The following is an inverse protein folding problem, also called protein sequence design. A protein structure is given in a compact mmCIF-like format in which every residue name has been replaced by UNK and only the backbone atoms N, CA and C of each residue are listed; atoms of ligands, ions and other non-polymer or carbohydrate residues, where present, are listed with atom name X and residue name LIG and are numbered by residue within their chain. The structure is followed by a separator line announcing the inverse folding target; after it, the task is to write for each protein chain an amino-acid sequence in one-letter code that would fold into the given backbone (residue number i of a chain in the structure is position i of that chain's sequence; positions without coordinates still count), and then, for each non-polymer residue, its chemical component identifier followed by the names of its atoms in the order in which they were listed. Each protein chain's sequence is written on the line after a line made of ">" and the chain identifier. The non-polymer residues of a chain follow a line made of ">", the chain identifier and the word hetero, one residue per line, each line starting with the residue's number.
data_IF_437257060552
#
_entry.id   IF_437257060552
#
_cell.length_a   1.000
_cell.length_b   1.000
_cell.length_c   1.000
_cell.angle_alpha   90.00
_cell.angle_beta   90.00
_cell.angle_gamma   90.00
#
_symmetry.space_group_name_H-M   'P 1'
#
loop_
_entity.id
_entity.type
_entity.pdbx_description
1 polymer ?
#
# COMPACT_ATOMS: atom_id res chain seq x y z
N UNK A 1 -72.01 10.91 -19.65
CA UNK A 1 -71.06 10.05 -17.85
C UNK A 1 -69.42 9.78 -18.97
N UNK A 2 -68.75 10.31 -18.30
CA UNK A 2 -67.26 9.83 -18.94
C UNK A 2 -65.92 10.46 -18.36
N UNK A 3 -66.02 10.28 -16.55
CA UNK A 3 -65.15 10.79 -16.27
C UNK A 3 -64.04 9.86 -15.50
N UNK A 4 -64.86 8.86 -15.12
CA UNK A 4 -64.14 7.79 -14.32
C UNK A 4 -63.07 6.49 -15.46
N UNK A 5 -62.90 6.76 -16.44
CA UNK A 5 -62.35 5.73 -16.97
C UNK A 5 -60.78 6.66 -17.75
N UNK A 6 -60.54 7.92 -17.66
CA UNK A 6 -59.69 9.06 -17.64
C UNK A 6 -58.66 9.04 -16.37
N UNK A 7 -59.43 8.72 -15.05
CA UNK A 7 -58.78 8.53 -13.73
C UNK A 7 -58.08 7.20 -13.55
N UNK A 8 -58.78 6.64 -13.82
CA UNK A 8 -57.88 5.45 -14.12
C UNK A 8 -56.85 5.17 -15.08
N UNK A 9 -57.02 5.80 -16.41
CA UNK A 9 -55.95 5.54 -16.75
C UNK A 9 -54.33 6.80 -16.08
N UNK A 10 -54.70 7.14 -15.63
CA UNK A 10 -53.86 8.57 -15.37
C UNK A 10 -53.35 7.52 -13.71
N UNK A 11 -54.11 7.02 -13.25
CA UNK A 11 -53.76 6.43 -12.37
C UNK A 11 -52.52 5.21 -12.43
N UNK A 12 -52.81 3.99 -13.03
CA UNK A 12 -52.17 3.07 -13.60
C UNK A 12 -50.86 3.46 -14.90
N UNK A 13 -51.25 5.00 -15.08
CA UNK A 13 -49.77 5.08 -15.25
C UNK A 13 -48.88 6.07 -14.59
N UNK A 14 -49.26 6.67 -13.77
CA UNK A 14 -48.39 6.80 -12.53
C UNK A 14 -48.00 5.43 -11.51
N UNK A 15 -48.86 5.05 -11.55
CA UNK A 15 -48.14 3.66 -10.74
C UNK A 15 -47.30 2.76 -11.56
N UNK A 16 -47.51 2.86 -13.08
CA UNK A 16 -45.85 2.07 -13.78
C UNK A 16 -44.40 2.73 -13.95
N UNK A 17 -44.91 4.37 -13.84
CA UNK A 17 -43.85 5.50 -13.98
C UNK A 17 -42.95 5.29 -12.21
N UNK A 18 -43.56 4.95 -11.32
CA UNK A 18 -43.59 5.01 -9.93
C UNK A 18 -42.87 3.66 -9.93
N UNK A 19 -42.91 2.22 -10.25
CA UNK A 19 -42.54 1.53 -10.08
C UNK A 19 -41.07 1.18 -10.99
N UNK A 20 -41.26 1.48 -12.23
CA UNK A 20 -39.93 1.78 -12.78
C UNK A 20 -39.15 2.69 -12.26
N UNK A 21 -39.40 3.68 -11.66
CA UNK A 21 -38.66 4.37 -11.12
C UNK A 21 -38.10 4.00 -9.65
N UNK A 22 -38.68 3.22 -8.83
CA UNK A 22 -38.35 2.30 -7.84
C UNK A 22 -37.47 1.04 -8.21
N UNK A 23 -37.32 0.75 -9.10
CA UNK A 23 -36.61 -0.41 -9.80
C UNK A 23 -35.03 0.23 -10.23
N UNK A 24 -34.88 1.49 -10.05
CA UNK A 24 -33.29 2.02 -10.87
C UNK A 24 -32.49 2.53 -9.50
N UNK A 25 -33.11 1.77 -8.38
CA UNK A 25 -32.14 2.38 -6.89
C UNK A 25 -31.61 1.37 -6.06
N UNK A 26 -31.62 0.31 -6.55
CA UNK A 26 -30.92 -0.81 -6.61
C UNK A 26 -29.87 -1.58 -7.17
N UNK A 27 -28.89 -1.21 -7.89
CA UNK A 27 -28.13 -1.29 -8.26
C UNK A 27 -27.01 -1.49 -7.05
N UNK A 28 -26.75 -3.05 -6.65
CA UNK A 28 -25.81 -3.22 -5.77
C UNK A 28 -24.08 -2.56 -6.22
N UNK A 29 -24.19 -1.37 -5.42
CA UNK A 29 -22.67 -0.91 -5.37
C UNK A 29 -21.64 -2.40 -5.29
N UNK A 30 -21.57 -3.08 -6.14
CA UNK A 30 -20.47 -3.88 -5.97
C UNK A 30 -19.19 -2.77 -5.62
N UNK A 31 -18.62 -2.51 -4.10
CA UNK A 31 -17.35 -1.86 -3.56
C UNK A 31 -16.38 -2.50 -4.73
N UNK A 32 -15.90 -1.85 -6.25
CA UNK A 32 -14.83 -2.19 -6.54
C UNK A 32 -13.86 -1.40 -5.81
N UNK A 33 -13.13 -2.70 -5.53
CA UNK A 33 -12.26 -2.70 -4.16
C UNK A 33 -11.38 -1.76 -4.35
N UNK A 34 -11.95 -0.42 -4.47
CA UNK A 34 -10.58 0.30 -4.21
C UNK A 34 -9.25 0.35 -3.49
N UNK A 35 -8.06 0.38 -3.98
CA UNK A 35 -7.20 0.45 -2.64
C UNK A 35 -7.62 1.43 -1.40
N UNK A 36 -7.32 1.11 -0.28
CA UNK A 36 -7.21 1.96 1.23
C UNK A 36 -5.94 3.00 0.96
N UNK A 37 -6.93 4.20 1.45
CA UNK A 37 -6.25 5.37 1.36
C UNK A 37 -6.04 6.23 2.91
N UNK A 38 -4.60 6.49 2.56
CA UNK A 38 -4.17 7.45 4.15
C UNK A 38 -3.91 8.69 3.61
N UNK A 39 -4.42 9.69 4.33
CA UNK A 39 -3.87 11.09 3.93
C UNK A 39 -2.78 11.22 5.37
N UNK A 40 -2.22 11.78 4.40
CA UNK A 40 -0.89 13.25 5.06
C UNK A 40 -1.35 14.13 4.73
N UNK A 41 -0.80 15.34 5.96
CA UNK A 41 -0.49 16.64 5.67
C UNK A 41 0.73 17.12 5.68
N UNK A 42 1.33 17.70 4.53
CA UNK A 42 2.71 18.33 4.29
C UNK A 42 3.18 19.17 5.59
N UNK A 43 3.79 19.24 6.57
CA UNK A 43 4.22 20.21 7.45
C UNK A 43 4.88 21.41 7.68
N UNK A 44 5.48 21.33 6.18
CA UNK A 44 5.91 22.91 5.60
C UNK A 44 5.50 23.46 5.12
N UNK A 45 5.62 24.78 5.27
CA UNK A 45 4.46 26.21 5.06
C UNK A 45 4.69 26.26 4.14
N UNK A 46 5.99 26.30 3.30
CA UNK A 46 6.03 26.24 1.73
C UNK A 46 4.91 25.02 0.74
N UNK A 47 4.32 23.92 1.42
CA UNK A 47 3.98 23.05 0.98
C UNK A 47 5.04 21.94 0.04
N UNK A 48 6.57 21.94 0.60
CA UNK A 48 7.48 20.98 -0.58
C UNK A 48 7.18 19.66 1.15
N UNK A 49 7.71 18.96 0.22
CA UNK A 49 7.85 17.31 1.11
C UNK A 49 8.92 16.73 1.39
N UNK A 50 9.58 16.64 2.18
CA UNK A 50 10.47 16.05 2.42
C UNK A 50 10.24 14.21 3.08
N UNK A 51 11.65 13.45 2.39
CA UNK A 51 10.52 11.83 2.76
C UNK A 51 12.40 11.71 2.87
N UNK A 52 12.40 10.42 3.54
CA UNK A 52 13.27 9.11 3.81
C UNK A 52 12.74 7.93 3.10
N UNK A 53 13.72 7.48 2.31
CA UNK A 53 12.99 5.79 1.59
C UNK A 53 14.41 5.07 2.13
N UNK A 54 13.69 3.70 3.03
CA UNK A 54 14.76 2.65 3.36
C UNK A 54 14.30 1.26 2.77
N UNK A 55 14.82 0.28 2.89
CA UNK A 55 14.32 -1.09 2.64
C UNK A 55 15.82 -2.37 3.27
N UNK A 56 14.95 -3.05 3.54
CA UNK A 56 15.66 -4.56 3.39
C UNK A 56 16.29 -3.94 5.21
N UNK A 57 15.63 -3.70 6.17
CA UNK A 57 16.57 -3.45 7.05
C UNK A 57 16.74 -4.21 9.07
N UNK A 58 15.71 -4.52 8.78
CA UNK A 58 15.15 -5.16 10.45
C UNK A 58 15.94 -6.46 10.64
N UNK A 59 16.98 -5.74 11.33
CA UNK A 59 18.00 -7.15 11.74
C UNK A 59 18.49 -7.00 13.24
N UNK A 60 17.53 -6.34 14.44
CA UNK A 60 17.98 -5.87 15.80
C UNK A 60 19.16 -5.42 16.20
N UNK A 61 19.57 -4.15 15.21
CA UNK A 61 20.89 -3.42 15.71
C UNK A 61 21.69 -3.30 14.57
N UNK A 62 21.78 -5.20 13.81
CA UNK A 62 22.80 -5.93 13.22
C UNK A 62 22.95 -5.69 11.53
N UNK A 63 24.30 -5.79 11.34
CA UNK A 63 24.39 -5.48 9.60
C UNK A 63 24.22 -3.73 9.67
N UNK A 64 24.86 -3.34 10.07
CA UNK A 64 24.83 -1.80 10.39
C UNK A 64 23.49 -0.87 10.59
N UNK A 65 22.32 -1.63 10.79
CA UNK A 65 21.35 -1.05 10.91
C UNK A 65 21.18 0.35 11.71
N UNK A 66 21.69 -0.02 12.88
CA UNK A 66 21.76 0.67 13.94
C UNK A 66 22.72 2.17 13.32
N UNK A 67 23.98 2.04 12.52
CA UNK A 67 24.12 2.80 11.83
C UNK A 67 23.94 3.85 10.83
N UNK A 68 22.81 3.08 9.89
CA UNK A 68 21.65 3.53 9.13
C UNK A 68 20.77 4.30 9.74
N UNK A 69 20.57 3.96 10.80
CA UNK A 69 19.68 5.12 11.77
C UNK A 69 20.06 5.97 11.90
N UNK A 70 21.32 6.21 13.04
CA UNK A 70 21.95 7.12 13.17
C UNK A 70 22.02 8.70 12.01
N UNK A 71 22.60 7.50 10.99
CA UNK A 71 22.73 8.72 9.91
C UNK A 71 21.29 9.26 9.41
N UNK A 72 19.97 8.16 9.65
CA UNK A 72 18.84 8.67 9.02
C UNK A 72 18.33 9.80 9.98
N UNK A 73 18.90 9.60 11.06
CA UNK A 73 18.42 10.79 12.45
C UNK A 73 18.98 12.12 12.02
N UNK A 74 20.38 12.05 11.84
CA UNK A 74 21.06 13.16 11.42
C UNK A 74 20.80 13.69 9.86
N UNK A 75 20.23 12.98 9.11
CA UNK A 75 19.61 13.34 7.66
C UNK A 75 18.13 14.23 8.06
N UNK A 76 17.48 12.94 8.45
CA UNK A 76 15.95 13.47 9.26
C UNK A 76 16.05 15.08 9.43
N UNK A 77 16.88 15.18 10.59
CA UNK A 77 16.68 16.18 11.36
C UNK A 77 17.08 17.68 10.27
N UNK A 78 18.06 17.40 9.43
CA UNK A 78 18.73 18.35 8.30
C UNK A 78 17.45 18.53 7.50
N UNK A 79 16.57 17.71 7.07
CA UNK A 79 15.62 18.11 6.49
C UNK A 79 14.33 18.37 6.56
N UNK A 80 14.18 18.40 8.08
CA UNK A 80 13.05 18.03 8.59
C UNK A 80 11.68 17.36 7.87
N UNK A 81 12.07 15.97 8.12
CA UNK A 81 10.88 14.71 7.25
C UNK A 81 9.98 14.84 7.56
N UNK A 82 8.98 14.80 6.69
CA UNK A 82 7.70 14.44 6.80
C UNK A 82 6.84 13.03 7.31
N UNK A 83 7.78 12.02 6.92
CA UNK A 83 7.72 11.00 7.21
C UNK A 83 8.54 9.77 6.06
N UNK A 84 8.51 8.21 6.55
CA UNK A 84 9.58 7.56 6.10
C UNK A 84 8.86 7.14 5.11
N UNK A 85 9.43 6.06 3.86
CA UNK A 85 8.77 4.90 2.89
C UNK A 85 9.43 3.69 3.33
N UNK A 86 8.80 3.01 3.45
CA UNK A 86 9.74 1.54 3.13
C UNK A 86 9.25 0.62 2.31
N UNK A 87 10.78 0.50 2.04
CA UNK A 87 10.42 -0.59 0.79
C UNK A 87 10.19 -2.26 0.79
N UNK A 88 10.04 -2.33 2.07
CA UNK A 88 9.49 -4.07 2.65
C UNK A 88 10.69 -4.58 2.96
N UNK A 89 10.76 -5.94 3.51
CA UNK A 89 11.73 -7.03 4.12
C UNK A 89 12.14 -5.62 5.19
N UNK A 90 10.76 -5.74 5.91
CA UNK A 90 10.54 -4.81 7.61
C UNK A 90 11.57 -5.66 8.30
N UNK A 91 11.74 -7.03 9.03
CA UNK A 91 11.85 -7.98 9.97
C UNK A 91 12.83 -9.10 9.14
N UNK A 92 13.80 -9.56 9.50
CA UNK A 92 14.50 -10.36 9.07
C UNK A 92 14.91 -11.49 9.76
N UNK A 93 15.14 -12.55 9.70
CA UNK A 93 14.99 -13.26 8.30
C UNK A 93 13.49 -13.62 7.83
N UNK A 94 12.61 -14.36 9.13
CA UNK A 94 11.19 -14.47 8.88
C UNK A 94 9.86 -13.74 9.51
N UNK A 95 10.39 -12.34 8.99
CA UNK A 95 9.43 -11.32 9.71
C UNK A 95 8.69 -11.89 11.15
N UNK A 96 7.94 -11.57 12.07
CA UNK A 96 7.02 -11.48 13.35
C UNK A 96 6.26 -12.79 13.38
N UNK A 97 6.05 -13.48 14.08
CA UNK A 97 5.00 -14.65 14.68
C UNK A 97 4.00 -14.12 14.70
N UNK A 98 3.96 -12.93 15.26
CA UNK A 98 2.58 -12.66 16.01
C UNK A 98 2.62 -11.05 16.40
N UNK A 99 1.85 -9.82 16.98
CA UNK A 99 1.46 -8.85 17.34
C UNK A 99 2.11 -7.86 18.36
N UNK A 100 2.56 -9.31 19.21
CA UNK A 100 3.29 -9.09 20.72
C UNK A 100 4.62 -9.55 20.39
N UNK A 101 5.79 -10.00 19.16
CA UNK A 101 6.39 -11.01 19.44
C UNK A 101 7.40 -9.43 19.36
N UNK A 102 8.70 -10.12 20.50
CA UNK A 102 9.53 -8.77 20.81
C UNK A 102 10.55 -8.07 19.87
N UNK A 103 10.58 -8.85 18.44
CA UNK A 103 11.31 -8.81 17.56
C UNK A 103 11.19 -7.59 16.87
N UNK A 104 9.72 -7.41 16.68
CA UNK A 104 8.98 -5.51 16.02
C UNK A 104 9.95 -4.83 17.32
N UNK A 105 10.39 -5.05 18.37
CA UNK A 105 10.83 -3.74 19.04
C UNK A 105 12.29 -3.62 18.92
N UNK A 106 12.85 -4.58 18.71
CA UNK A 106 14.33 -5.21 18.97
C UNK A 106 14.50 -4.60 17.30
N UNK A 107 13.97 -4.75 16.23
CA UNK A 107 14.51 -4.53 15.18
C UNK A 107 13.85 -3.02 14.88
N UNK A 108 12.76 -2.56 14.88
CA UNK A 108 12.14 -0.92 14.82
C UNK A 108 12.35 0.04 16.37
N UNK A 109 11.27 -0.17 16.56
CA UNK A 109 11.01 0.78 17.68
C UNK A 109 12.21 1.05 19.08
N UNK A 110 13.11 0.16 19.10
CA UNK A 110 14.19 0.41 19.53
C UNK A 110 15.72 0.56 18.91
N UNK A 111 15.21 1.01 17.63
CA UNK A 111 16.59 1.37 16.76
C UNK A 111 16.44 2.63 15.97
N UNK A 112 15.46 2.63 15.40
CA UNK A 112 14.67 4.13 15.30
C UNK A 112 14.17 5.44 16.41
N UNK A 113 14.74 5.70 16.87
CA UNK A 113 14.82 6.24 18.06
C UNK A 113 15.12 7.80 18.52
N UNK A 114 16.06 8.44 16.84
CA UNK A 114 16.04 9.83 16.87
C UNK A 114 14.66 10.65 16.43
N UNK A 115 14.51 11.96 17.66
CA UNK A 115 13.82 12.98 16.89
C UNK A 115 13.10 13.01 15.93
N UNK A 116 13.74 13.53 15.12
CA UNK A 116 13.80 13.26 13.36
C UNK A 116 12.82 12.43 12.74
N UNK A 117 13.19 10.97 13.35
CA UNK A 117 12.51 9.71 13.18
C UNK A 117 11.09 9.29 13.92
N UNK A 118 10.69 10.26 15.12
CA UNK A 118 9.48 10.21 15.52
C UNK A 118 8.09 11.15 14.32
N UNK A 119 8.31 10.36 13.15
CA UNK A 119 7.23 10.83 12.40
C UNK A 119 6.54 8.90 11.53
N UNK A 120 5.41 9.58 10.97
CA UNK A 120 4.96 8.21 10.17
C UNK A 120 5.88 7.12 9.43
N UNK A 121 5.76 6.08 9.33
CA UNK A 121 6.40 5.24 8.19
C UNK A 121 5.18 4.51 7.49
N UNK A 122 5.54 4.53 6.28
CA UNK A 122 4.41 4.08 5.22
C UNK A 122 5.04 2.56 4.73
N UNK A 123 4.69 1.58 4.63
CA UNK A 123 5.72 0.93 4.26
C UNK A 123 5.03 -0.20 3.81
N UNK A 124 5.80 -1.39 2.47
CA UNK A 124 5.07 -2.76 1.55
C UNK A 124 5.73 -3.63 2.85
N UNK A 125 5.01 -4.27 2.41
CA UNK A 125 5.83 -6.17 3.00
C UNK A 125 6.88 -6.25 1.85
N UNK A 126 7.61 -7.25 2.47
CA UNK A 126 8.91 -7.82 1.41
C UNK A 126 8.76 -9.42 1.39
N UNK A 127 9.40 -9.95 0.76
CA UNK A 127 9.97 -11.62 0.53
C UNK A 127 9.79 -11.88 2.11
N UNK A 128 10.82 -11.45 3.23
CA UNK A 128 11.05 -12.01 4.27
C UNK A 128 9.98 -11.54 5.31
N UNK A 129 9.01 -10.42 4.62
CA UNK A 129 8.05 -10.61 5.64
C UNK A 129 6.85 -11.20 5.33
N UNK A 130 6.72 -12.04 4.52
CA UNK A 130 5.93 -13.35 4.21
C UNK A 130 6.12 -14.71 4.85
N UNK A 131 7.42 -15.06 4.74
CA UNK A 131 7.83 -15.81 6.15
C UNK A 131 7.64 -16.17 7.05
N UNK A 132 7.13 -15.06 8.06
CA UNK A 132 6.76 -14.38 8.81
C UNK A 132 4.82 -14.99 8.57
N UNK A 133 4.66 -13.93 10.05
CA UNK A 133 2.98 -14.13 10.04
C UNK A 133 2.54 -12.19 9.00
N UNK A 134 2.58 -12.16 7.95
CA UNK A 134 2.37 -11.40 7.46
C UNK A 134 1.32 -10.26 7.60
N UNK A 135 0.31 -10.85 8.10
CA UNK A 135 -0.87 -10.13 8.75
C UNK A 135 -0.66 -9.45 9.99
N UNK A 136 0.11 -10.12 10.76
CA UNK A 136 0.29 -9.51 11.65
C UNK A 136 1.10 -8.28 11.91
N UNK A 137 2.30 -7.60 10.77
CA UNK A 137 2.44 -6.85 10.23
C UNK A 137 1.53 -5.95 9.80
N UNK A 138 0.28 -5.64 9.66
CA UNK A 138 -0.54 -5.23 9.07
C UNK A 138 -1.56 -4.81 10.18
N UNK A 139 -1.50 -5.93 11.11
CA UNK A 139 -2.49 -5.73 12.50
C UNK A 139 -2.97 -4.51 12.84
N UNK A 140 -3.96 -3.55 13.46
CA UNK A 140 -4.01 -2.44 14.01
C UNK A 140 -3.07 -2.38 15.63
N UNK A 141 -3.20 -3.80 15.72
CA UNK A 141 -2.34 -4.27 17.24
C UNK A 141 -0.41 -3.99 17.09
N UNK A 142 -0.69 -3.91 15.96
CA UNK A 142 1.36 -3.30 16.09
C UNK A 142 1.42 -2.36 16.33
N UNK A 143 0.71 -1.42 15.49
CA UNK A 143 -0.35 0.40 15.64
C UNK A 143 0.21 0.94 17.09
N UNK A 144 -0.03 -0.20 18.02
CA UNK A 144 -0.53 -0.09 19.22
C UNK A 144 1.08 -0.09 19.85
N UNK A 145 1.53 -0.89 19.37
CA UNK A 145 3.26 -0.92 19.83
C UNK A 145 3.81 0.28 19.41
N UNK A 146 3.63 0.66 18.01
CA UNK A 146 4.41 1.67 17.87
C UNK A 146 3.36 2.21 16.43
N UNK A 147 3.13 3.70 17.04
CA UNK A 147 1.83 3.98 16.21
C UNK A 147 3.02 5.18 14.80
N UNK A 148 4.36 5.01 14.55
CA UNK A 148 4.83 5.22 13.51
C UNK A 148 4.46 4.36 12.00
N UNK A 149 4.68 2.83 12.89
CA UNK A 149 4.59 1.95 11.75
C UNK A 149 3.45 1.52 10.75
N UNK A 150 2.93 2.49 9.89
CA UNK A 150 1.64 2.46 9.35
C UNK A 150 1.64 1.51 7.54
N UNK A 151 1.21 0.26 7.78
CA UNK A 151 0.59 -0.54 7.20
C UNK A 151 -0.23 -0.94 7.23
N UNK A 152 -1.67 -0.61 6.79
CA UNK A 152 -2.57 -0.69 6.57
C UNK A 152 -3.44 -1.81 5.76
N UNK A 153 -2.72 -2.17 4.56
CA UNK A 153 -3.22 -3.49 4.06
C UNK A 153 -2.15 -3.88 2.73
N UNK A 154 -2.15 -5.12 2.27
CA UNK A 154 -0.99 -5.52 1.52
C UNK A 154 -0.76 -3.95 0.55
N UNK A 155 -1.50 -3.64 0.18
CA UNK A 155 -1.51 -2.29 -0.75
C UNK A 155 -2.62 -1.11 -0.57
N UNK A 156 -1.86 -0.09 -0.84
CA UNK A 156 -2.68 1.21 -0.03
C UNK A 156 -1.89 2.26 -0.90
N UNK A 157 -2.75 3.25 -0.72
CA UNK A 157 -2.14 4.84 -1.16
C UNK A 157 -1.72 5.66 -0.07
N UNK A 158 -0.94 6.41 -0.30
CA UNK A 158 -0.79 7.88 0.98
C UNK A 158 -0.42 9.02 0.15
N UNK A 159 -1.86 9.69 0.47
CA UNK A 159 -2.30 11.11 -0.47
C UNK A 159 -1.29 12.18 0.49
N UNK A 160 -0.58 13.25 -0.14
CA UNK A 160 -0.08 14.46 0.44
C UNK A 160 -0.36 15.57 -0.08
N UNK A 161 -1.14 15.63 -1.13
CA UNK A 161 -1.73 16.68 -1.72
C UNK A 161 -1.04 16.54 -3.03
N UNK A 162 0.56 17.23 -3.12
CA UNK A 162 1.35 17.12 -3.56
C UNK A 162 1.83 16.26 -4.44
N UNK A 163 1.81 14.95 -3.93
CA UNK A 163 2.24 13.30 -4.25
C UNK A 163 1.31 12.19 -3.85
N UNK A 164 1.53 11.58 -4.35
CA UNK A 164 1.03 10.41 -4.64
C UNK A 164 1.59 9.44 -4.74
N UNK A 165 1.49 8.45 -3.05
CA UNK A 165 2.11 7.32 -3.23
C UNK A 165 1.72 5.64 -3.17
N UNK A 166 1.89 5.23 -4.15
CA UNK A 166 1.19 3.74 -4.30
C UNK A 166 2.31 2.84 -3.86
N UNK A 167 1.73 1.96 -2.42
CA UNK A 167 2.31 1.40 -2.11
C UNK A 167 1.76 -0.32 -2.50
N UNK A 168 2.74 -0.69 -3.19
CA UNK A 168 1.92 -2.10 -3.86
C UNK A 168 2.72 -3.43 -3.21
N UNK A 169 2.12 -4.28 -2.99
CA UNK A 169 2.37 -5.80 -2.92
C UNK A 169 3.27 -6.28 -3.80
N UNK A 170 4.11 -6.28 -4.03
CA UNK A 170 5.03 -6.94 -4.96
C UNK A 170 5.17 -8.38 -4.85
N UNK A 171 5.25 -8.76 -3.63
CA UNK A 171 5.63 -10.78 -3.39
C UNK A 171 4.94 -11.45 -4.12
N UNK A 172 3.30 -11.23 -4.33
CA UNK A 172 2.80 -12.21 -4.81
C UNK A 172 3.19 -12.35 -6.54
N UNK A 173 3.74 -11.40 -7.52
CA UNK A 173 3.94 -11.42 -8.27
C UNK A 173 5.06 -12.16 -8.42
N UNK A 174 6.16 -12.76 -7.66
CA UNK A 174 7.13 -13.54 -8.20
C UNK A 174 7.11 -14.87 -8.06
N UNK A 175 7.16 -16.13 -9.09
CA UNK A 175 6.39 -17.24 -8.65
C UNK A 175 7.21 -17.90 -8.26
N UNK A 176 8.25 -17.96 -7.93
CA UNK A 176 9.56 -18.94 -7.57
C UNK A 176 8.89 -18.78 -5.42
N UNK A 177 8.94 -17.62 -5.29
CA UNK A 177 8.09 -16.92 -3.74
C UNK A 177 6.72 -17.90 -3.12
N UNK A 178 5.93 -17.91 -4.60
CA UNK A 178 4.73 -18.50 -4.73
C UNK A 178 4.60 -20.01 -4.38
N UNK A 179 5.86 -20.32 -5.23
CA UNK A 179 5.52 -22.01 -4.88
C UNK A 179 6.33 -22.76 -3.59
N UNK A 180 6.13 -21.53 -2.81
CA UNK A 180 7.24 -21.68 -1.82
C UNK A 180 6.14 -22.24 -0.50
N UNK A 181 6.03 -22.95 0.19
CA UNK A 181 5.12 -23.27 1.41
C UNK A 181 5.59 -22.74 2.97
N UNK A 182 6.47 -22.35 2.84
CA UNK A 182 7.26 -21.01 4.06
C UNK A 182 6.59 -19.83 3.98
N UNK A 183 5.50 -19.42 2.50
CA UNK A 183 5.33 -18.08 2.53
C UNK A 183 3.85 -18.06 3.16
N UNK A 184 2.91 -16.73 3.60
CA UNK A 184 2.27 -16.80 4.19
C UNK A 184 0.85 -15.97 3.08
N UNK A 185 0.59 -16.86 2.33
CA UNK A 185 -0.33 -16.57 1.19
C UNK A 185 -2.10 -16.22 1.54
N UNK A 186 -2.23 -16.36 2.73
CA UNK A 186 -3.55 -15.30 3.33
C UNK A 186 -3.50 -14.30 3.02
N UNK A 187 -5.11 -14.16 2.35
CA UNK A 187 -4.96 -12.98 1.62
C UNK A 187 -4.79 -12.42 0.52
N UNK A 188 -3.77 -13.05 0.05
CA UNK A 188 -3.97 -13.25 -1.68
C UNK A 188 -3.75 -14.15 -2.51
N UNK A 189 -4.45 -15.33 -1.94
CA UNK A 189 -5.17 -16.59 -2.81
C UNK A 189 -6.20 -16.17 -3.62
N UNK A 190 -6.70 -16.67 -4.18
CA UNK A 190 -6.19 -17.06 -5.36
C UNK A 190 -4.98 -16.08 -6.32
N UNK A 191 -3.87 -16.51 -6.27
CA UNK A 191 -2.67 -15.88 -7.03
C UNK A 191 -2.71 -14.61 -7.90
N UNK A 192 -3.74 -15.48 -9.22
CA UNK A 192 -4.35 -14.41 -10.58
C UNK A 192 -4.89 -13.06 -10.47
N UNK A 193 -6.15 -13.95 -9.71
CA UNK A 193 -7.38 -13.28 -9.49
C UNK A 193 -6.70 -11.95 -8.27
N UNK A 194 -5.97 -12.05 -7.35
CA UNK A 194 -5.63 -11.05 -6.38
C UNK A 194 -4.24 -10.19 -7.74
N UNK A 195 -3.46 -10.46 -8.36
CA UNK A 195 -2.79 -10.18 -8.88
C UNK A 195 -3.53 -9.19 -9.75
N UNK A 196 -4.61 -10.14 -10.71
CA UNK A 196 -5.76 -9.68 -12.02
C UNK A 196 -6.33 -8.13 -11.06
N UNK A 197 -6.58 -8.40 -9.86
CA UNK A 197 -7.51 -6.93 -9.03
C UNK A 197 -6.74 -5.83 -8.82
N UNK A 198 -5.74 -6.30 -8.26
CA UNK A 198 -4.47 -5.53 -7.42
C UNK A 198 -4.29 -4.49 -8.90
N UNK A 199 -3.68 -4.88 -9.97
CA UNK A 199 -3.31 -4.03 -11.14
C UNK A 199 -4.49 -3.44 -11.62
N UNK A 200 -5.26 -3.98 -11.48
CA UNK A 200 -7.21 -3.15 -11.65
C UNK A 200 -7.07 -2.01 -11.17
N UNK A 201 -7.29 -2.21 -9.57
CA UNK A 201 -7.27 -1.17 -8.90
C UNK A 201 -5.94 0.00 -8.81
N UNK A 202 -4.89 -0.46 -8.96
CA UNK A 202 -3.51 0.36 -9.25
C UNK A 202 -4.05 1.35 -10.48
N UNK A 203 -4.32 0.81 -11.39
CA UNK A 203 -4.85 1.60 -12.87
C UNK A 203 -5.57 2.37 -12.69
N UNK A 204 -6.91 1.75 -12.05
CA UNK A 204 -7.99 2.96 -11.60
C UNK A 204 -7.26 4.04 -10.88
N UNK A 205 -6.79 3.79 -10.07
CA UNK A 205 -5.85 4.87 -8.77
C UNK A 205 -5.26 5.47 -9.30
N UNK A 206 -4.40 5.50 -10.18
CA UNK A 206 -3.46 6.38 -10.82
C UNK A 206 -4.03 6.79 -11.98
N UNK A 207 -4.73 6.25 -13.07
CA UNK A 207 -5.61 7.17 -13.74
C UNK A 207 -6.23 8.18 -12.82
N UNK A 208 -6.88 8.32 -11.54
CA UNK A 208 -7.97 8.64 -11.20
C UNK A 208 -7.29 9.94 -9.95
N UNK A 209 -5.71 9.86 -9.71
CA UNK A 209 -5.08 10.40 -9.47
C UNK A 209 -4.50 11.70 -10.29
N UNK A 210 -4.81 13.25 -9.22
CA UNK A 210 -4.89 14.47 -10.24
C UNK A 210 -3.40 15.14 -8.94
N UNK A 211 -3.02 13.87 -8.38
CA UNK A 211 -1.56 14.69 -7.82
C UNK A 211 -0.56 14.60 -8.71
N UNK A 212 0.43 15.84 -8.62
CA UNK A 212 1.46 16.37 -9.86
C UNK A 212 2.55 15.21 -9.53
N UNK A 213 2.97 14.32 -8.66
CA UNK A 213 3.66 13.58 -8.22
C UNK A 213 2.96 12.11 -8.29
N UNK A 214 3.24 11.15 -9.04
CA UNK A 214 3.16 9.67 -8.74
C UNK A 214 4.07 9.08 -8.53
N UNK A 215 4.34 8.27 -7.48
CA UNK A 215 5.18 7.21 -6.98
C UNK A 215 4.45 5.80 -6.56
N UNK A 216 5.44 5.25 -7.40
CA UNK A 216 5.15 3.49 -7.02
C UNK A 216 5.87 2.91 -6.23
N UNK A 217 5.80 2.59 -4.62
CA UNK A 217 7.05 1.39 -4.12
C UNK A 217 6.44 -0.06 -3.88
N UNK A 218 7.60 -0.76 -4.31
CA UNK A 218 7.08 -2.12 -4.38
C UNK A 218 8.53 -2.73 -3.71
N UNK A 219 8.56 -4.21 -3.21
CA UNK A 219 9.65 -4.46 -2.89
C UNK A 219 10.66 -5.10 -3.83
N UNK A 220 10.28 -5.57 -4.58
CA UNK A 220 10.85 -6.03 -5.77
C UNK A 220 11.08 -5.43 -7.12
N UNK A 221 12.14 -5.55 -7.57
CA UNK A 221 12.62 -4.20 -8.75
C UNK A 221 11.82 -4.99 -10.22
N UNK A 222 11.71 -3.97 -10.75
CA UNK A 222 11.71 -4.29 -12.12
C UNK A 222 12.56 -4.40 -12.93
N UNK A 223 13.46 -3.61 -12.64
CA UNK A 223 14.81 -3.83 -12.97
C UNK A 223 15.82 -3.37 -11.93
N UNK A 224 17.03 -4.38 -11.68
CA UNK A 224 18.04 -3.81 -10.95
C UNK A 224 19.60 -4.43 -11.70
N UNK A 225 20.23 -3.88 -11.69
CA UNK A 225 21.63 -3.92 -11.57
C UNK A 225 22.58 -5.03 -10.67
N UNK A 226 21.77 -5.43 -9.83
CA UNK A 226 22.10 -6.18 -8.72
C UNK A 226 22.30 -7.15 -8.77
N UNK A 227 22.65 -8.61 -7.61
CA UNK A 227 22.54 -9.81 -7.69
C UNK A 227 21.28 -10.23 -7.86
N UNK A 228 20.14 -9.71 -7.30
CA UNK A 228 18.32 -10.60 -7.42
C UNK A 228 18.39 -10.14 -8.79
N UNK A 229 18.52 -9.27 -9.78
CA UNK A 229 18.67 -9.00 -11.05
C UNK A 229 17.22 -8.41 -11.22
N UNK A 230 16.90 -8.58 -12.51
CA UNK A 230 15.30 -8.04 -13.37
C UNK A 230 14.35 -8.93 -12.78
N UNK A 231 12.97 -8.64 -12.50
CA UNK A 231 12.18 -9.76 -12.18
C UNK A 231 11.43 -9.59 -13.79
N UNK A 232 11.04 -10.79 -14.32
CA UNK A 232 9.97 -10.88 -15.69
C UNK A 232 8.68 -11.32 -15.56
N UNK A 233 8.13 -11.03 -14.15
CA UNK A 233 7.13 -10.96 -13.99
C UNK A 233 6.80 -9.59 -13.77
N UNK A 234 7.61 -8.85 -13.31
CA UNK A 234 6.91 -7.36 -12.81
C UNK A 234 7.34 -6.47 -14.06
N UNK A 235 8.25 -7.26 -14.95
CA UNK A 235 8.68 -6.61 -16.36
C UNK A 235 7.10 -6.88 -17.25
N UNK A 236 6.58 -8.38 -17.35
CA UNK A 236 5.06 -8.17 -17.94
C UNK A 236 4.09 -7.84 -17.51
N UNK A 237 3.96 -7.76 -16.31
CA UNK A 237 2.30 -8.00 -15.66
C UNK A 237 2.43 -6.16 -15.02
N UNK A 238 3.68 -5.55 -14.49
CA UNK A 238 3.33 -4.02 -13.64
C UNK A 238 3.95 -3.04 -14.49
N UNK A 239 4.99 -3.07 -15.31
CA UNK A 239 5.52 -1.93 -15.76
C UNK A 239 4.48 -1.61 -17.05
N UNK A 240 4.19 -2.33 -17.78
CA UNK A 240 3.02 -2.30 -19.17
C UNK A 240 1.97 -0.92 -18.19
N UNK A 241 1.52 -1.38 -17.02
CA UNK A 241 0.73 -0.38 -15.88
C UNK A 241 1.17 0.89 -15.49
N UNK A 242 2.43 0.83 -15.12
CA UNK A 242 3.27 2.04 -14.77
C UNK A 242 3.59 2.56 -16.33
N UNK A 243 4.23 2.23 -17.17
CA UNK A 243 4.73 3.02 -18.61
C UNK A 243 3.50 4.06 -18.77
N UNK A 244 2.49 4.07 -19.19
CA UNK A 244 1.20 4.59 -19.17
C UNK A 244 1.26 6.27 -18.47
N UNK A 245 1.72 6.03 -17.19
CA UNK A 245 2.36 7.31 -16.22
C UNK A 245 3.68 7.68 -16.15
N UNK A 246 4.38 8.69 -15.94
CA UNK A 246 5.64 9.37 -14.93
C UNK A 246 5.60 8.67 -14.16
N UNK A 247 5.68 7.73 -13.39
CA UNK A 247 6.07 7.48 -12.22
C UNK A 247 7.28 7.51 -11.74
N UNK A 248 8.27 7.41 -10.83
CA UNK A 248 9.11 7.08 -9.91
C UNK A 248 8.95 5.79 -9.35
N UNK A 249 9.76 5.20 -9.58
CA UNK A 249 9.62 4.02 -8.55
C UNK A 249 10.81 3.63 -7.55
N UNK A 250 10.87 3.76 -7.00
CA UNK A 250 11.88 3.38 -5.60
C UNK A 250 11.73 1.71 -4.87
N UNK A 251 13.24 1.13 -5.35
CA UNK A 251 13.97 0.10 -5.13
C UNK A 251 15.09 -0.23 -4.57
N UNK A 252 15.15 -0.69 -3.80
CA UNK A 252 16.39 -0.46 -2.93
C UNK A 252 17.32 -1.94 -3.19
N UNK A 253 17.35 -2.56 -3.77
CA UNK A 253 17.65 -4.10 -4.04
C UNK A 253 18.73 -4.63 -4.89
#
# INVERSE_FOLDING_TARGET
>A
MAPAHDRLRRLVLLLVVATAAAALLLAPTTADAALPRVQHTPTKADGSLAILVVGDWGRRGQFNQTLVAQQMGVVGQKLDIDFVISTGDNIYDDGIANTSDPLFKESFSNIYTANSLQKPWYLVLGNHDYTGNALAQLDPAIRKVDSRYTAIAKSFIVNSGIADFFLVDTTPFIVHYWNNTKFDWRGVAPRDTYIANLLKDLKCALTASKAPWKIVVGHHPISSACGHGNNTELEELLLPVLRVYICMLFDLT
#
